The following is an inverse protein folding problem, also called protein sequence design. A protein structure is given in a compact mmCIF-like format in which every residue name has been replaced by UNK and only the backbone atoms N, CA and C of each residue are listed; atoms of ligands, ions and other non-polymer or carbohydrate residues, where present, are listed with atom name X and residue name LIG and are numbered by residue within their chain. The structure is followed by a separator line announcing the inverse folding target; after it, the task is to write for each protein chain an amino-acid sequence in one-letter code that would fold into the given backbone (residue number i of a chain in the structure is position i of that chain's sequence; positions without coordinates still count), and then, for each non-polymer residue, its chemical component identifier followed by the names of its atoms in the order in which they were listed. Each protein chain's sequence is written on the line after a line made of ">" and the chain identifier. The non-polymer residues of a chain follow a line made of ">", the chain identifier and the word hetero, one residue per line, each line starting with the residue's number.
data_IF_450737201792
#
_entry.id   IF_450737201792
#
_cell.length_a   1.000
_cell.length_b   1.000
_cell.length_c   1.000
_cell.angle_alpha   90.00
_cell.angle_beta   90.00
_cell.angle_gamma   90.00
#
_symmetry.space_group_name_H-M   'P 1'
#
loop_
_entity.id
_entity.type
_entity.pdbx_description
1 polymer ?
#
# COMPACT_ATOMS: atom_id res chain seq x y z
N UNK A 1 -26.46 54.70 59.86
CA UNK A 1 -26.94 53.14 59.64
C UNK A 1 -26.53 53.34 58.27
N UNK A 2 -25.60 53.08 57.64
CA UNK A 2 -25.03 53.06 56.63
C UNK A 2 -25.03 51.67 55.89
N UNK A 3 -26.11 51.77 54.87
CA UNK A 3 -26.22 50.15 54.13
C UNK A 3 -25.09 50.46 52.87
N UNK A 4 -24.08 49.38 52.62
CA UNK A 4 -22.98 49.68 51.76
C UNK A 4 -23.39 48.27 50.89
N UNK A 5 -23.97 48.75 49.64
CA UNK A 5 -24.61 48.25 48.28
C UNK A 5 -22.92 47.21 47.67
N UNK A 6 -23.27 46.05 47.60
CA UNK A 6 -22.01 45.25 47.21
C UNK A 6 -22.45 45.10 45.90
N UNK A 7 -21.77 45.39 44.60
CA UNK A 7 -21.86 45.25 43.21
C UNK A 7 -21.01 44.04 43.25
N UNK A 8 -21.63 42.77 42.95
CA UNK A 8 -20.71 41.94 42.09
C UNK A 8 -20.93 42.00 41.10
N UNK A 9 -19.53 42.48 40.16
CA UNK A 9 -19.16 42.55 38.97
C UNK A 9 -18.92 41.15 38.83
N UNK A 10 -19.39 40.42 38.13
CA UNK A 10 -19.13 39.10 37.50
C UNK A 10 -18.74 39.14 35.79
N UNK A 11 -17.14 39.38 35.67
CA UNK A 11 -16.50 39.48 34.78
C UNK A 11 -16.48 37.70 34.00
N UNK A 12 -17.52 38.06 32.95
CA UNK A 12 -17.74 37.41 31.83
C UNK A 12 -16.11 37.02 30.93
N UNK A 13 -15.19 36.05 31.47
CA UNK A 13 -14.42 35.51 30.53
C UNK A 13 -14.52 35.24 29.41
N UNK A 14 -15.10 35.75 28.91
CA UNK A 14 -14.94 35.13 26.94
C UNK A 14 -13.62 34.47 26.70
N UNK A 15 -13.39 33.19 27.00
CA UNK A 15 -11.77 32.61 26.50
C UNK A 15 -12.42 32.29 24.74
N UNK A 16 -11.87 33.54 24.36
CA UNK A 16 -11.55 33.60 22.69
C UNK A 16 -10.68 32.26 22.79
N UNK A 17 -11.34 31.39 22.65
CA UNK A 17 -10.30 30.22 21.63
C UNK A 17 -9.95 31.07 20.59
N UNK A 18 -8.73 31.36 20.64
CA UNK A 18 -7.64 30.94 19.77
C UNK A 18 -7.30 30.29 18.60
N UNK A 19 -8.26 29.87 17.83
CA UNK A 19 -7.89 28.79 17.02
C UNK A 19 -6.76 29.44 16.18
N UNK A 20 -5.72 28.73 16.43
CA UNK A 20 -4.47 28.65 15.71
C UNK A 20 -4.99 28.08 14.26
N UNK A 21 -4.39 29.18 13.69
CA UNK A 21 -4.45 28.82 12.17
C UNK A 21 -3.14 27.40 11.72
N UNK A 22 -3.58 26.26 12.00
CA UNK A 22 -2.44 25.42 11.60
C UNK A 22 -2.54 25.53 10.46
N UNK A 23 -1.60 26.06 8.95
CA UNK A 23 -1.83 26.02 8.19
C UNK A 23 -1.16 24.32 8.00
N UNK A 24 -2.25 23.73 6.90
CA UNK A 24 -1.81 22.56 6.70
C UNK A 24 -0.88 22.25 5.74
N UNK A 25 0.13 21.42 6.59
CA UNK A 25 1.78 21.63 6.07
C UNK A 25 1.93 19.81 4.85
N UNK A 26 1.76 20.85 3.57
CA UNK A 26 1.63 19.68 2.62
C UNK A 26 3.05 19.40 2.10
N UNK A 27 4.14 18.41 2.66
CA UNK A 27 5.21 18.03 1.52
C UNK A 27 5.30 17.45 0.69
N UNK A 28 6.62 17.33 -0.41
CA UNK A 28 6.35 16.49 -1.49
C UNK A 28 7.59 15.43 -1.52
N UNK A 29 7.21 14.30 -2.25
CA UNK A 29 8.75 13.24 -2.93
C UNK A 29 7.83 13.53 -4.18
N UNK A 30 8.54 13.97 -5.46
CA UNK A 30 8.54 14.02 -6.55
C UNK A 30 9.24 12.91 -7.64
N UNK A 31 9.13 12.02 -7.64
CA UNK A 31 10.26 11.12 -8.66
C UNK A 31 9.45 10.43 -9.50
N UNK A 32 10.33 10.33 -10.55
CA UNK A 32 9.72 9.97 -12.00
C UNK A 32 9.52 8.25 -12.47
N UNK A 33 10.86 7.87 -11.60
CA UNK A 33 11.86 6.89 -11.48
C UNK A 33 11.14 6.18 -10.25
N UNK A 34 10.48 4.49 -10.62
CA UNK A 34 10.23 3.89 -9.38
C UNK A 34 11.08 3.13 -8.83
N UNK A 35 12.53 3.10 -9.33
CA UNK A 35 13.42 2.37 -8.70
C UNK A 35 14.41 3.19 -8.14
N UNK A 36 14.19 4.95 -7.78
CA UNK A 36 14.43 5.34 -6.94
C UNK A 36 13.76 6.01 -6.08
N UNK A 37 12.40 5.55 -6.23
CA UNK A 37 11.22 6.06 -5.31
C UNK A 37 11.44 5.29 -4.11
N UNK A 38 11.94 3.58 -4.59
CA UNK A 38 11.44 2.77 -3.76
C UNK A 38 12.88 2.74 -2.53
N UNK A 39 14.32 3.00 -2.98
CA UNK A 39 15.02 3.32 -2.27
C UNK A 39 14.67 4.66 -0.88
N UNK A 40 14.39 5.72 -2.12
CA UNK A 40 14.05 6.90 -1.10
C UNK A 40 13.10 6.42 0.12
N UNK A 41 11.97 6.05 -0.11
CA UNK A 41 11.10 5.63 0.73
C UNK A 41 11.61 4.40 1.68
N UNK A 42 12.15 3.10 0.94
CA UNK A 42 12.22 2.41 2.08
C UNK A 42 13.37 2.89 2.97
N UNK A 43 14.04 3.48 2.93
CA UNK A 43 15.51 4.94 4.02
C UNK A 43 14.54 5.49 4.93
N UNK A 44 13.53 5.24 4.38
CA UNK A 44 12.74 6.23 5.68
C UNK A 44 12.01 5.44 6.69
N UNK A 45 12.03 4.02 6.57
CA UNK A 45 11.37 2.91 7.55
C UNK A 45 12.66 2.12 7.61
N UNK A 46 13.58 1.76 6.71
CA UNK A 46 14.64 1.14 7.07
C UNK A 46 15.94 1.35 7.19
N UNK A 47 17.05 1.05 8.39
CA UNK A 47 17.79 1.63 8.49
C UNK A 47 19.12 0.28 8.35
N UNK A 48 19.22 -0.12 9.29
CA UNK A 48 20.35 -1.62 9.46
C UNK A 48 19.76 -2.54 9.31
N UNK A 49 20.63 -4.02 9.24
CA UNK A 49 20.37 -4.84 9.60
C UNK A 49 18.93 -6.00 9.38
N UNK A 50 18.81 -4.92 8.02
CA UNK A 50 17.01 -5.44 7.15
C UNK A 50 17.66 -6.08 6.11
N UNK A 51 16.24 -7.48 5.75
CA UNK A 51 17.14 -8.32 4.54
C UNK A 51 16.23 -7.40 3.71
N UNK A 52 16.49 -7.42 2.05
CA UNK A 52 15.65 -7.25 1.24
C UNK A 52 15.24 -8.35 0.38
N UNK A 53 14.54 -7.20 -0.69
CA UNK A 53 12.99 -7.72 -1.25
C UNK A 53 13.20 -6.75 -2.68
N UNK A 54 13.80 -7.45 -3.74
CA UNK A 54 13.63 -7.10 -5.17
C UNK A 54 12.68 -7.45 -5.69
N UNK A 55 12.07 -6.67 -6.35
CA UNK A 55 11.21 -7.01 -7.56
C UNK A 55 11.00 -6.28 -9.29
N UNK A 56 10.39 -6.82 -10.06
CA UNK A 56 10.52 -5.58 -11.14
C UNK A 56 9.85 -4.92 -10.57
N UNK A 57 9.79 -3.83 -11.52
CA UNK A 57 9.21 -2.38 -11.08
C UNK A 57 7.74 -2.34 -12.51
N UNK A 58 7.99 -3.05 -13.50
CA UNK A 58 7.04 -3.50 -14.39
C UNK A 58 6.15 -4.46 -14.01
N UNK A 59 6.39 -5.33 -13.22
CA UNK A 59 5.35 -6.20 -12.94
C UNK A 59 4.22 -5.90 -11.69
N UNK A 60 2.98 -5.62 -12.09
CA UNK A 60 2.09 -4.98 -10.45
C UNK A 60 2.19 -6.00 -10.17
N UNK A 61 1.76 -7.49 -10.53
CA UNK A 61 1.14 -8.72 -9.51
C UNK A 61 2.73 -9.22 -8.97
N UNK A 62 3.50 -9.08 -9.41
CA UNK A 62 4.78 -9.36 -8.41
C UNK A 62 5.13 -8.17 -7.54
N UNK A 63 4.90 -7.07 -7.79
CA UNK A 63 5.21 -6.09 -6.74
C UNK A 63 4.23 -6.07 -5.43
N UNK A 64 2.62 -6.22 -5.91
CA UNK A 64 1.54 -6.86 -4.83
C UNK A 64 1.78 -7.82 -3.91
N UNK A 65 2.68 -9.00 -4.80
CA UNK A 65 3.14 -10.37 -3.58
C UNK A 65 4.22 -9.80 -3.09
N UNK A 66 5.37 -9.42 -3.54
CA UNK A 66 6.70 -8.90 -2.84
C UNK A 66 6.43 -8.06 -1.83
N UNK A 67 5.58 -6.85 -1.45
CA UNK A 67 5.34 -5.96 -0.82
C UNK A 67 4.57 -6.96 0.67
N UNK A 68 3.63 -7.95 0.41
CA UNK A 68 2.78 -8.73 1.23
C UNK A 68 3.76 -9.53 2.17
N UNK A 69 5.09 -10.46 1.11
CA UNK A 69 6.22 -10.67 1.51
C UNK A 69 7.20 -9.74 2.53
N UNK A 70 7.16 -8.78 1.71
CA UNK A 70 8.41 -8.02 2.46
C UNK A 70 7.80 -7.46 4.21
N UNK A 71 6.05 -6.90 4.14
CA UNK A 71 5.71 -6.14 5.30
C UNK A 71 5.34 -7.64 6.20
N UNK A 72 5.44 -8.83 6.21
CA UNK A 72 5.61 -10.47 6.91
C UNK A 72 6.49 -10.54 7.81
N UNK A 73 7.88 -10.54 6.81
CA UNK A 73 9.52 -10.39 6.83
C UNK A 73 10.03 -9.21 7.28
N UNK A 74 9.46 -8.19 7.52
CA UNK A 74 10.01 -6.98 7.87
C UNK A 74 11.16 -6.37 7.11
N UNK A 75 11.40 -6.41 5.80
CA UNK A 75 12.04 -6.45 4.69
C UNK A 75 12.34 -4.95 4.00
N UNK A 76 13.11 -4.65 3.48
CA UNK A 76 13.01 -3.24 2.69
C UNK A 76 12.82 -3.89 1.81
N UNK A 77 12.29 -3.29 0.65
CA UNK A 77 12.05 -3.59 -0.83
C UNK A 77 12.86 -2.40 -1.70
N UNK A 78 13.31 -2.92 -2.84
CA UNK A 78 13.82 -2.01 -4.19
C UNK A 78 13.00 -2.85 -5.22
N UNK A 79 12.08 -1.27 -6.10
CA UNK A 79 11.96 -1.94 -7.09
C UNK A 79 13.15 -1.66 -8.78
N UNK A 80 13.21 -2.80 -9.10
CA UNK A 80 13.83 -2.93 -10.44
C UNK A 80 14.14 -2.64 -11.45
N UNK A 81 14.81 -2.21 -13.08
CA UNK A 81 14.24 -2.87 -13.95
C UNK A 81 14.74 -3.95 -14.98
N UNK A 82 14.67 -4.73 -15.31
CA UNK A 82 15.15 -6.23 -15.66
C UNK A 82 15.91 -6.16 -17.15
N UNK A 83 16.86 -4.97 -16.64
CA UNK A 83 17.92 -5.06 -17.46
C UNK A 83 19.49 -5.50 -16.81
N UNK A 84 20.29 -6.84 -17.28
CA UNK A 84 21.29 -7.26 -17.20
C UNK A 84 22.72 -6.24 -16.71
N UNK A 85 22.52 -4.76 -16.78
CA UNK A 85 22.93 -3.71 -16.58
C UNK A 85 23.28 -3.67 -14.82
N UNK A 86 22.49 -3.48 -14.01
CA UNK A 86 22.16 -4.03 -12.87
C UNK A 86 23.20 -4.42 -11.82
N UNK A 87 24.68 -4.81 -12.29
CA UNK A 87 25.39 -5.07 -11.23
C UNK A 87 26.81 -5.08 -11.05
N UNK A 88 27.01 -3.69 -11.50
CA UNK A 88 28.45 -2.95 -11.42
C UNK A 88 28.28 -2.29 -10.02
N UNK A 89 29.72 -2.73 -9.37
CA UNK A 89 29.93 -2.44 -7.74
C UNK A 89 29.36 -1.14 -7.28
N UNK A 90 28.56 -0.41 -8.24
CA UNK A 90 28.13 1.13 -7.87
C UNK A 90 25.90 1.03 -8.31
N UNK A 91 25.37 -0.52 -8.85
CA UNK A 91 24.63 -0.27 -8.90
C UNK A 91 23.53 -0.06 -7.91
N UNK A 92 22.17 0.29 -7.79
CA UNK A 92 21.43 0.37 -6.95
C UNK A 92 21.19 -0.81 -5.74
N UNK A 93 21.00 -1.66 -6.46
CA UNK A 93 20.89 -3.32 -5.55
C UNK A 93 22.20 -3.02 -4.47
N UNK A 94 23.45 -2.89 -4.83
CA UNK A 94 24.24 -3.49 -4.32
C UNK A 94 24.55 -2.28 -3.22
N UNK A 95 24.35 -0.98 -3.74
CA UNK A 95 24.21 0.15 -2.78
C UNK A 95 23.26 0.30 -1.80
N UNK A 96 21.93 -0.46 -1.77
CA UNK A 96 21.08 -1.02 -1.06
C UNK A 96 21.37 -2.09 0.15
N UNK A 97 22.01 -2.66 -0.54
CA UNK A 97 22.44 -3.68 0.26
C UNK A 97 23.38 -3.67 1.31
N UNK A 98 24.68 -2.61 0.78
CA UNK A 98 25.47 -1.86 1.76
C UNK A 98 25.00 -1.49 2.97
N UNK A 99 24.16 -0.08 2.04
CA UNK A 99 23.51 0.51 3.19
C UNK A 99 22.38 -0.13 4.07
N UNK A 100 22.20 -0.84 4.10
CA UNK A 100 21.08 -1.93 5.10
C UNK A 100 22.15 -2.90 5.39
N UNK A 101 23.30 -3.14 5.22
CA UNK A 101 24.33 -4.68 5.51
C UNK A 101 23.49 -5.97 5.61
N UNK A 102 22.18 -5.57 4.74
CA UNK A 102 21.84 -7.07 3.89
C UNK A 102 22.39 -8.18 4.21
N UNK A 103 22.06 -9.12 4.85
CA UNK A 103 22.83 -10.68 4.80
C UNK A 103 22.00 -11.46 3.14
N UNK A 104 20.60 -11.58 3.66
CA UNK A 104 19.39 -12.14 2.55
C UNK A 104 18.83 -11.14 1.52
N UNK A 105 18.48 -11.64 0.57
CA UNK A 105 18.26 -11.20 -0.84
C UNK A 105 16.82 -12.24 -1.08
N UNK A 106 15.79 -11.35 -1.35
CA UNK A 106 15.11 -12.07 -1.47
C UNK A 106 14.39 -11.55 -3.55
N UNK A 107 14.41 -12.37 -4.11
CA UNK A 107 13.94 -11.93 -5.28
C UNK A 107 12.45 -12.42 -5.54
N UNK A 108 11.45 -11.57 -6.20
CA UNK A 108 9.84 -11.98 -6.09
C UNK A 108 10.05 -11.82 -7.90
N UNK A 109 9.54 -13.05 -8.44
CA UNK A 109 9.41 -13.07 -9.75
C UNK A 109 9.80 -14.14 -10.30
N UNK A 110 10.01 -14.89 -11.36
CA UNK A 110 10.45 -15.69 -12.09
C UNK A 110 11.80 -15.03 -12.65
N UNK A 111 12.80 -16.06 -13.78
CA UNK A 111 13.79 -15.29 -14.46
C UNK A 111 13.51 -13.97 -15.76
N UNK A 112 12.17 -14.44 -15.98
CA UNK A 112 11.78 -13.37 -16.92
C UNK A 112 11.72 -11.64 -16.45
N UNK A 113 11.23 -11.96 -15.12
CA UNK A 113 10.73 -10.86 -14.31
C UNK A 113 12.07 -10.03 -13.69
N UNK A 114 12.67 -11.16 -13.01
CA UNK A 114 14.11 -10.47 -12.54
C UNK A 114 15.03 -11.22 -13.36
N UNK A 115 16.57 -11.26 -13.89
CA UNK A 115 17.16 -12.00 -14.53
C UNK A 115 17.80 -13.03 -14.12
N UNK A 116 18.47 -13.91 -13.86
CA UNK A 116 19.38 -15.35 -13.02
C UNK A 116 20.33 -14.37 -13.36
N UNK A 117 20.99 -13.68 -14.31
CA UNK A 117 22.19 -12.84 -14.04
C UNK A 117 22.40 -11.63 -12.63
N UNK A 118 20.87 -11.35 -12.48
CA UNK A 118 21.07 -11.04 -10.67
C UNK A 118 21.49 -11.45 -9.66
N UNK A 119 20.69 -12.68 -9.90
CA UNK A 119 20.78 -13.48 -8.57
C UNK A 119 22.35 -13.64 -8.11
N UNK A 120 22.73 -14.76 -9.29
CA UNK A 120 24.35 -14.91 -9.20
C UNK A 120 25.47 -14.21 -9.18
N UNK A 121 25.13 -12.94 -9.62
CA UNK A 121 25.99 -11.57 -9.39
C UNK A 121 26.19 -11.17 -7.55
N UNK A 122 24.63 -11.30 -7.24
CA UNK A 122 24.29 -11.26 -5.86
C UNK A 122 25.14 -12.31 -5.16
N UNK A 123 24.85 -13.58 -5.17
CA UNK A 123 25.79 -14.98 -4.80
C UNK A 123 26.75 -14.58 -4.89
N UNK A 124 27.42 -14.30 -5.96
CA UNK A 124 29.36 -13.85 -5.96
C UNK A 124 29.69 -12.99 -5.16
N UNK A 125 28.67 -11.71 -4.50
CA UNK A 125 29.00 -10.83 -3.59
C UNK A 125 28.74 -11.46 -2.51
N UNK A 126 28.88 -12.82 -1.98
CA UNK A 126 28.40 -13.58 -0.54
C UNK A 126 26.77 -13.26 -0.20
N UNK A 127 26.04 -12.84 -0.72
CA UNK A 127 24.60 -12.59 -0.04
C UNK A 127 24.11 -14.12 -0.33
N UNK A 128 22.94 -14.47 1.07
CA UNK A 128 22.25 -15.51 1.06
C UNK A 128 20.88 -14.71 -0.15
N UNK A 129 20.68 -15.43 -1.47
CA UNK A 129 19.66 -15.08 -2.19
C UNK A 129 19.05 -16.49 -2.34
N UNK A 130 17.56 -16.03 -2.23
CA UNK A 130 16.24 -16.53 -2.29
C UNK A 130 15.45 -16.58 -3.60
N UNK A 131 14.65 -16.92 -4.87
CA UNK A 131 14.03 -16.75 -5.46
C UNK A 131 12.94 -17.42 -5.06
N UNK A 132 11.43 -16.23 -4.91
CA UNK A 132 9.67 -16.68 -5.05
C UNK A 132 9.86 -16.37 -6.13
N UNK A 133 9.62 -17.41 -7.47
CA UNK A 133 9.39 -17.60 -8.53
C UNK A 133 7.60 -18.16 -8.92
N UNK A 134 7.56 -18.12 -10.07
CA UNK A 134 6.73 -19.16 -11.05
C UNK A 134 6.17 -18.89 -12.17
N UNK A 135 6.08 -19.73 -13.17
CA UNK A 135 5.45 -19.82 -14.41
C UNK A 135 4.69 -18.70 -14.61
N UNK A 136 3.61 -17.85 -13.87
CA UNK A 136 2.90 -17.16 -14.46
C UNK A 136 2.90 -16.06 -12.86
N UNK A 137 1.98 -15.08 -13.03
CA UNK A 137 1.70 -14.18 -11.57
C UNK A 137 1.09 -14.80 -10.64
N UNK A 138 -0.43 -15.69 -11.29
CA UNK A 138 -0.77 -16.48 -10.04
C UNK A 138 -0.16 -17.92 -9.35
N UNK A 139 0.74 -17.92 -10.12
CA UNK A 139 1.82 -18.98 -9.31
C UNK A 139 3.01 -18.15 -8.09
N UNK A 140 3.25 -17.08 -8.92
CA UNK A 140 4.37 -16.57 -8.07
C UNK A 140 3.40 -16.03 -6.72
N UNK A 141 2.08 -15.73 -6.91
CA UNK A 141 1.21 -15.11 -5.75
C UNK A 141 1.35 -16.24 -4.62
N UNK A 142 0.58 -17.29 -5.09
CA UNK A 142 0.74 -18.53 -4.19
C UNK A 142 2.48 -19.36 -3.74
N UNK A 143 3.40 -19.15 -4.23
CA UNK A 143 4.38 -19.58 -3.70
C UNK A 143 4.77 -18.12 -2.64
N UNK A 144 4.57 -17.11 -2.70
CA UNK A 144 5.14 -15.93 -1.70
C UNK A 144 4.12 -16.55 -0.48
N UNK A 145 2.66 -17.00 -0.68
CA UNK A 145 1.67 -17.56 0.17
C UNK A 145 2.52 -18.93 0.99
N UNK A 146 3.29 -19.58 0.06
CA UNK A 146 3.37 -20.96 1.11
C UNK A 146 4.83 -20.44 1.52
N UNK A 147 5.68 -19.57 1.14
CA UNK A 147 6.75 -18.91 1.38
C UNK A 147 6.48 -18.22 3.15
N UNK A 148 5.92 -17.77 3.18
CA UNK A 148 4.74 -16.93 4.50
C UNK A 148 4.48 -18.20 5.58
N UNK A 149 4.66 -18.94 5.87
CA UNK A 149 4.45 -19.95 6.82
C UNK A 149 3.65 -19.88 7.91
N UNK A 150 3.62 -18.70 8.60
CA UNK A 150 2.68 -18.31 9.62
C UNK A 150 1.13 -18.14 9.07
N UNK A 151 0.37 -18.42 8.16
CA UNK A 151 -0.55 -18.22 8.13
C UNK A 151 -1.68 -19.28 9.26
N UNK A 152 -2.69 -18.57 10.10
CA UNK A 152 -3.48 -19.12 10.61
C UNK A 152 -4.52 -19.31 9.64
N UNK A 153 -5.31 -20.47 10.52
CA UNK A 153 -6.41 -21.46 9.81
C UNK A 153 -7.50 -19.89 9.62
N UNK A 154 -7.71 -18.97 10.05
CA UNK A 154 -8.43 -18.18 10.35
C UNK A 154 -8.06 -16.42 9.16
N UNK A 155 -7.02 -16.82 8.81
CA UNK A 155 -6.87 -15.80 8.06
C UNK A 155 -7.36 -16.12 6.55
N UNK A 156 -7.61 -14.58 6.01
CA UNK A 156 -8.10 -14.06 5.18
C UNK A 156 -7.56 -14.38 3.86
N UNK A 157 -8.00 -15.45 2.70
CA UNK A 157 -7.40 -15.22 1.42
C UNK A 157 -8.20 -14.26 0.48
N UNK A 158 -7.73 -13.38 -0.35
CA UNK A 158 -7.84 -12.02 -1.35
C UNK A 158 -7.60 -12.44 -2.28
N UNK A 159 -8.89 -12.89 -3.19
CA UNK A 159 -8.72 -12.97 -4.51
C UNK A 159 -9.29 -12.03 -5.08
N UNK A 160 -8.11 -11.54 -6.19
CA UNK A 160 -8.22 -10.51 -7.18
C UNK A 160 -8.15 -11.04 -8.60
N UNK A 161 -8.45 -9.94 -9.52
CA UNK A 161 -8.72 -10.05 -11.54
C UNK A 161 -7.45 -9.61 -11.84
N UNK A 162 -6.29 -10.68 -12.11
CA UNK A 162 -5.17 -10.84 -12.42
C UNK A 162 -4.92 -9.06 -13.64
N UNK A 163 -6.12 -8.99 -14.27
CA UNK A 163 -5.97 -8.10 -15.20
C UNK A 163 -6.40 -7.05 -14.69
N UNK A 164 -6.74 -6.16 -13.42
CA UNK A 164 -7.02 -5.05 -12.97
C UNK A 164 -6.65 -5.29 -11.78
N UNK A 165 -5.83 -4.08 -10.83
CA UNK A 165 -5.21 -4.30 -9.64
C UNK A 165 -5.76 -3.03 -8.52
N UNK A 166 -6.36 -2.10 -9.27
CA UNK A 166 -7.19 -0.94 -9.13
C UNK A 166 -8.02 -0.83 -7.60
N UNK A 167 -8.52 -2.12 -7.68
CA UNK A 167 -9.23 -2.39 -6.60
C UNK A 167 -7.52 -2.57 -5.11
N UNK A 168 -7.30 -3.48 -5.53
CA UNK A 168 -5.81 -3.38 -4.09
C UNK A 168 -5.46 -2.49 -4.20
N UNK A 169 -4.77 -1.22 -5.16
CA UNK A 169 -3.91 -0.53 -5.49
C UNK A 169 -4.57 0.33 -3.98
N UNK A 170 -5.91 0.23 -3.90
CA UNK A 170 -7.02 1.10 -2.98
C UNK A 170 -7.31 0.71 -1.51
N UNK A 171 -6.82 -0.55 -1.32
CA UNK A 171 -6.81 -1.32 -0.14
C UNK A 171 -5.53 -1.77 0.27
N UNK A 172 -4.33 -1.71 -0.39
CA UNK A 172 -3.18 -2.42 -0.13
C UNK A 172 -2.94 -2.31 1.47
N UNK A 173 -2.79 -1.28 2.17
CA UNK A 173 -2.42 -1.31 3.36
C UNK A 173 -3.35 -1.73 4.45
N UNK A 174 -4.42 -1.79 3.88
CA UNK A 174 -5.43 -2.82 5.06
C UNK A 174 -5.23 -3.82 4.81
N UNK A 175 -4.99 -4.64 3.47
CA UNK A 175 -4.43 -6.16 3.55
C UNK A 175 -3.52 -6.42 4.37
N UNK A 176 -2.32 -5.81 4.00
CA UNK A 176 -1.26 -5.96 4.64
C UNK A 176 -1.05 -5.67 6.48
N UNK A 177 -2.01 -4.48 6.73
CA UNK A 177 -1.80 -4.85 8.27
C UNK A 177 -2.71 -5.98 8.89
N UNK A 178 -3.35 -6.02 8.21
CA UNK A 178 -4.44 -7.84 8.27
C UNK A 178 -3.50 -8.57 8.33
N UNK A 179 -2.63 -8.92 7.59
CA UNK A 179 -2.12 -10.12 7.14
C UNK A 179 -2.52 -10.81 5.93
N UNK A 180 -3.37 -10.67 5.21
CA UNK A 180 -4.14 -11.53 4.20
C UNK A 180 -3.22 -11.59 3.24
N UNK A 181 -3.66 -13.19 2.95
CA UNK A 181 -2.72 -13.55 1.85
C UNK A 181 -3.61 -12.85 0.65
N UNK A 182 -3.09 -12.50 -0.58
CA UNK A 182 -3.11 -12.27 -1.59
C UNK A 182 -3.01 -13.38 -3.29
N UNK A 183 -3.88 -13.42 -3.94
CA UNK A 183 -3.86 -14.39 -4.88
C UNK A 183 -4.44 -13.94 -6.10
N UNK A 184 -3.92 -13.78 -7.46
CA UNK A 184 -4.85 -13.59 -8.70
C UNK A 184 -5.61 -15.14 -8.99
N UNK A 185 -6.94 -14.42 -9.78
CA UNK A 185 -7.30 -15.29 -10.35
C UNK A 185 -8.12 -14.61 -11.95
N UNK A 186 -8.49 -15.15 -12.86
CA UNK A 186 -9.46 -15.07 -13.98
C UNK A 186 -10.60 -14.32 -13.56
N UNK A 187 -10.75 -13.49 -13.62
CA UNK A 187 -12.41 -13.13 -13.37
C UNK A 187 -13.58 -13.80 -14.68
N UNK A 188 -13.39 -13.83 -15.44
CA UNK A 188 -14.80 -14.63 -16.30
C UNK A 188 -14.56 -15.83 -15.83
N UNK A 189 -14.13 -16.89 -15.79
CA UNK A 189 -13.67 -18.46 -15.71
C UNK A 189 -13.40 -18.43 -14.25
N UNK A 190 -14.45 -19.19 -13.67
CA UNK A 190 -13.38 -20.13 -11.84
C UNK A 190 -12.61 -20.74 -12.53
N UNK A 191 -11.79 -20.44 -11.20
CA UNK A 191 -10.44 -21.53 -11.47
C UNK A 191 -10.91 -22.06 -10.00
N UNK A 192 -10.69 -23.58 -10.29
CA UNK A 192 -10.73 -24.58 -9.11
C UNK A 192 -9.56 -25.38 -8.44
N UNK A 193 -8.51 -24.33 -8.90
CA UNK A 193 -7.39 -24.47 -8.35
C UNK A 193 -7.23 -23.75 -6.64
N UNK A 194 -7.67 -22.57 -6.59
CA UNK A 194 -8.17 -21.78 -5.70
C UNK A 194 -8.53 -22.39 -4.23
N UNK A 195 -9.42 -23.47 -4.63
CA UNK A 195 -10.24 -24.36 -3.86
C UNK A 195 -9.04 -25.02 -3.09
N UNK A 196 -8.62 -26.39 -4.11
CA UNK A 196 -7.53 -26.99 -3.87
C UNK A 196 -6.29 -26.36 -2.93
N UNK A 197 -6.20 -24.60 -3.37
CA UNK A 197 -5.08 -24.16 -2.31
C UNK A 197 -4.98 -23.36 -1.56
N UNK A 198 -6.72 -23.22 -1.19
CA UNK A 198 -6.78 -22.69 0.06
C UNK A 198 -7.18 -23.95 1.08
N UNK A 199 -7.91 -24.64 0.84
CA UNK A 199 -7.75 -26.16 1.62
C UNK A 199 -6.50 -26.47 1.66
N UNK A 200 -5.35 -26.64 0.98
CA UNK A 200 -3.65 -26.81 1.49
C UNK A 200 -3.64 -26.00 2.31
N UNK A 201 -3.67 -25.10 2.35
CA UNK A 201 -3.60 -23.99 3.36
C UNK A 201 -4.16 -23.79 4.39
N UNK A 202 -5.26 -24.39 4.63
CA UNK A 202 -6.23 -24.01 6.37
C UNK A 202 -6.91 -22.78 6.34
N UNK A 203 -6.66 -22.29 5.05
CA UNK A 203 -8.05 -20.83 5.11
C UNK A 203 -9.23 -21.64 5.02
N UNK A 204 -9.83 -20.23 5.74
CA UNK A 204 -11.52 -20.77 5.85
C UNK A 204 -12.01 -19.57 5.40
N UNK A 205 -11.09 -18.63 5.33
CA UNK A 205 -12.36 -17.13 4.61
C UNK A 205 -11.84 -16.77 3.25
N UNK A 206 -12.52 -16.56 2.64
CA UNK A 206 -12.26 -16.05 0.92
C UNK A 206 -12.84 -14.60 1.03
N UNK A 207 -11.97 -13.39 0.84
CA UNK A 207 -12.63 -11.89 0.37
C UNK A 207 -12.14 -12.04 -1.73
N UNK A 208 -13.66 -11.56 -1.87
CA UNK A 208 -13.31 -11.43 -3.55
C UNK A 208 -13.59 -10.44 -3.46
N UNK A 209 -11.97 -9.33 -4.16
CA UNK A 209 -11.63 -7.87 -3.75
C UNK A 209 -12.39 -7.06 -4.73
N UNK A 210 -13.01 -7.64 -5.89
CA UNK A 210 -14.00 -6.79 -6.72
C UNK A 210 -15.07 -7.36 -6.76
N UNK A 211 -16.28 -6.09 -7.31
CA UNK A 211 -17.73 -6.37 -7.92
C UNK A 211 -17.49 -7.51 -8.90
N UNK A 212 -19.21 -8.32 -9.17
CA UNK A 212 -19.49 -9.28 -9.97
C UNK A 212 -19.13 -8.85 -11.48
N UNK A 213 -19.12 -7.95 -11.70
CA UNK A 213 -18.91 -7.66 -13.17
C UNK A 213 -17.37 -7.76 -13.49
N UNK A 214 -16.65 -7.41 -12.58
CA UNK A 214 -14.73 -8.29 -12.93
C UNK A 214 -14.64 -9.25 -12.48
N UNK A 215 -15.28 -10.08 -11.21
CA UNK A 215 -14.73 -11.13 -10.90
C UNK A 215 -16.48 -12.09 -10.62
N UNK A 216 -16.74 -13.20 -11.61
CA UNK A 216 -18.03 -14.17 -12.13
C UNK A 216 -18.69 -13.88 -10.47
N UNK A 217 -19.74 -13.70 -10.19
CA UNK A 217 -20.56 -14.72 -9.06
C UNK A 217 -20.45 -16.00 -9.20
N UNK A 218 -19.87 -16.48 -10.01
CA UNK A 218 -19.82 -18.07 -9.92
C UNK A 218 -18.51 -18.66 -8.58
N UNK A 219 -17.77 -17.68 -8.50
CA UNK A 219 -16.53 -17.34 -7.44
C UNK A 219 -17.61 -17.89 -5.78
N UNK A 220 -18.47 -17.06 -5.72
CA UNK A 220 -19.25 -16.71 -4.28
C UNK A 220 -19.66 -17.88 -4.23
N UNK A 221 -20.81 -18.81 -5.30
CA UNK A 221 -21.61 -19.78 -5.02
C UNK A 221 -20.48 -21.39 -5.06
N UNK A 222 -19.38 -21.14 -5.75
CA UNK A 222 -18.42 -22.25 -5.47
C UNK A 222 -17.69 -22.31 -4.44
N UNK A 223 -17.71 -21.23 -4.39
CA UNK A 223 -16.66 -21.22 -2.88
C UNK A 223 -17.39 -21.90 -1.75
N UNK A 224 -18.79 -20.93 -1.75
CA UNK A 224 -19.60 -21.09 -0.38
C UNK A 224 -19.59 -22.21 -0.53
N UNK A 225 -20.13 -22.82 -1.51
CA UNK A 225 -20.80 -24.98 -1.88
C UNK A 225 -18.82 -25.70 -0.96
N UNK A 226 -18.12 -25.48 -1.04
CA UNK A 226 -16.59 -25.70 -0.90
C UNK A 226 -16.71 -25.57 0.56
N UNK A 227 -17.59 -25.11 1.44
CA UNK A 227 -17.47 -24.75 2.82
C UNK A 227 -16.59 -23.16 3.26
N UNK A 228 -16.28 -22.15 2.12
CA UNK A 228 -15.31 -21.09 2.95
C UNK A 228 -16.44 -19.92 3.08
N UNK A 229 -16.49 -19.38 4.29
CA UNK A 229 -16.71 -18.15 4.47
C UNK A 229 -16.51 -17.18 3.48
N UNK A 230 -17.07 -16.81 2.46
CA UNK A 230 -17.25 -16.00 1.32
C UNK A 230 -17.65 -14.50 1.58
N UNK A 231 -16.87 -13.39 1.28
CA UNK A 231 -17.57 -11.84 1.37
C UNK A 231 -16.62 -11.50 0.11
N UNK A 232 -17.54 -10.66 -0.17
CA UNK A 232 -17.10 -9.84 -1.88
C UNK A 232 -17.17 -8.37 -1.88
N UNK A 233 -16.04 -7.55 -2.16
CA UNK A 233 -16.46 -6.36 -2.32
C UNK A 233 -17.07 -5.89 -3.39
N UNK A 234 -17.93 -5.44 -2.91
CA UNK A 234 -18.54 -4.61 -4.26
C UNK A 234 -18.63 -2.84 -4.15
N UNK A 235 -17.43 -2.39 -4.35
CA UNK A 235 -17.52 -1.00 -4.02
C UNK A 235 -17.87 -0.56 -6.17
N UNK A 236 -18.25 0.58 -6.00
CA UNK A 236 -18.40 1.80 -6.65
C UNK A 236 -17.34 2.29 -7.69
N UNK A 237 -16.40 2.85 -7.06
CA UNK A 237 -14.88 2.85 -7.24
C UNK A 237 -13.69 2.79 -6.96
N UNK A 238 -12.70 2.91 -7.13
CA UNK A 238 -11.74 2.56 -5.98
C UNK A 238 -11.66 3.57 -5.10
N UNK A 239 -11.92 5.03 -5.36
CA UNK A 239 -12.48 6.09 -4.37
C UNK A 239 -13.10 5.48 -3.28
N UNK A 240 -14.51 4.87 -3.17
CA UNK A 240 -15.40 3.90 -2.37
C UNK A 240 -14.37 3.36 -1.84
N UNK A 241 -13.99 2.31 -2.59
CA UNK A 241 -12.88 1.36 -1.68
C UNK A 241 -11.76 2.04 -0.75
N UNK A 242 -11.14 3.03 -1.04
CA UNK A 242 -10.17 3.76 -0.23
C UNK A 242 -10.74 4.66 0.56
N UNK A 243 -11.95 5.25 0.34
CA UNK A 243 -12.42 5.59 1.97
C UNK A 243 -13.14 4.77 2.53
N UNK A 244 -13.81 3.75 2.34
CA UNK A 244 -14.27 2.48 3.26
C UNK A 244 -13.18 1.88 4.21
N UNK A 245 -11.70 1.89 3.54
CA UNK A 245 -10.70 0.64 4.27
C UNK A 245 -10.08 1.97 5.15
N UNK A 246 -10.07 3.21 4.80
CA UNK A 246 -9.62 4.32 5.55
C UNK A 246 -10.48 5.57 6.57
N UNK A 247 -11.87 5.17 6.53
CA UNK A 247 -13.01 6.08 7.24
C UNK A 247 -12.05 6.37 9.00
N UNK A 248 -12.05 4.95 8.95
CA UNK A 248 -12.10 3.98 10.62
C UNK A 248 -10.75 3.95 11.07
N UNK A 249 -9.64 4.42 10.53
CA UNK A 249 -8.37 4.30 10.75
C UNK A 249 -8.01 5.28 11.52
N UNK A 250 -6.99 5.32 13.07
CA UNK A 250 -6.46 6.31 13.65
C UNK A 250 -5.21 6.87 12.88
N UNK A 251 -5.03 8.00 12.38
CA UNK A 251 -3.83 8.26 11.57
C UNK A 251 -2.59 8.92 11.90
N UNK A 252 -1.31 9.08 11.98
CA UNK A 252 -0.81 10.49 12.19
C UNK A 252 -0.42 11.18 11.01
N UNK A 253 -0.25 11.45 10.15
CA UNK A 253 -0.71 11.51 8.32
C UNK A 253 -1.02 11.12 7.33
N UNK A 254 -1.47 11.69 6.28
CA UNK A 254 -1.74 11.30 4.76
C UNK A 254 -0.62 11.57 4.31
N UNK A 255 -0.87 9.66 3.39
CA UNK A 255 0.20 10.25 1.67
C UNK A 255 -0.90 10.74 0.64
N UNK A 256 -0.58 11.12 -0.54
CA UNK A 256 -1.68 11.47 -1.22
C UNK A 256 -0.74 10.79 -2.51
N UNK A 257 -1.32 9.87 -3.41
CA UNK A 257 -0.74 9.75 -4.52
C UNK A 257 -1.68 9.11 -5.38
N UNK A 258 -1.41 9.05 -6.91
CA UNK A 258 -2.36 9.58 -7.84
C UNK A 258 -2.81 7.76 -7.90
N UNK A 259 -4.34 7.48 -8.57
CA UNK A 259 -5.00 6.29 -8.66
C UNK A 259 -4.30 5.85 -9.95
N UNK A 260 -3.46 6.40 -11.08
CA UNK A 260 -3.11 5.62 -12.67
C UNK A 260 -1.12 5.59 -11.93
N UNK A 261 -0.99 5.87 -11.04
CA UNK A 261 0.10 5.67 -10.58
C UNK A 261 0.30 4.28 -9.26
N UNK A 262 -0.15 3.30 -9.61
CA UNK A 262 -0.39 2.11 -9.17
C UNK A 262 0.56 1.48 -8.12
N UNK A 263 2.18 1.69 -9.04
CA UNK A 263 2.92 1.19 -8.39
C UNK A 263 4.04 2.27 -7.15
N UNK A 264 3.35 3.51 -7.56
CA UNK A 264 3.77 4.39 -6.47
C UNK A 264 2.54 3.94 -5.64
N UNK A 265 1.17 4.25 -5.42
CA UNK A 265 0.30 3.96 -4.20
C UNK A 265 0.19 2.82 -3.88
N UNK A 266 1.18 1.66 -4.46
CA UNK A 266 1.30 0.29 -3.78
C UNK A 266 2.19 0.42 -3.16
N UNK A 267 3.73 1.25 -2.80
CA UNK A 267 4.93 0.86 -2.45
C UNK A 267 4.31 2.34 -1.46
N UNK A 268 3.93 3.60 -1.35
CA UNK A 268 3.55 4.18 -0.44
C UNK A 268 2.30 3.98 0.79
N UNK A 269 1.90 2.99 0.07
CA UNK A 269 0.64 1.96 1.20
C UNK A 269 1.17 1.23 2.14
N UNK A 270 2.57 0.54 1.86
CA UNK A 270 3.47 -0.32 2.17
C UNK A 270 4.27 0.29 3.24
N UNK A 271 4.71 1.71 3.06
CA UNK A 271 6.19 2.43 3.54
C UNK A 271 5.14 3.11 4.79
N UNK A 272 3.68 3.78 4.05
CA UNK A 272 2.81 4.88 4.98
C UNK A 272 2.07 3.60 6.21
N UNK A 273 2.16 2.38 6.00
CA UNK A 273 1.47 1.49 7.12
C UNK A 273 2.45 1.56 8.13
N UNK A 274 3.58 1.49 7.81
CA UNK A 274 4.80 1.28 9.19
C UNK A 274 4.94 2.59 9.69
N UNK A 275 4.87 3.61 9.28
CA UNK A 275 4.91 4.71 10.07
C UNK A 275 3.70 5.27 10.20
N UNK A 276 2.59 5.00 10.32
CA UNK A 276 0.98 4.35 10.68
C UNK A 276 0.33 6.78 9.68
N UNK A 277 0.69 6.14 8.63
CA UNK A 277 0.43 6.87 7.42
C UNK A 277 -0.86 5.66 6.77
N UNK A 278 -1.76 7.01 6.51
CA UNK A 278 -2.64 6.27 5.28
C UNK A 278 -2.56 7.17 3.88
N UNK A 279 -2.56 6.05 2.46
CA UNK A 279 -2.58 6.16 1.57
C UNK A 279 -3.67 6.66 1.09
N UNK A 280 -3.99 7.62 0.65
CA UNK A 280 -5.25 8.45 0.19
C UNK A 280 -4.90 8.66 -1.60
N UNK A 281 -6.05 7.72 -2.77
CA UNK A 281 -5.86 8.24 -3.73
C UNK A 281 -6.84 9.75 -4.42
N UNK A 282 -5.59 10.25 -5.27
CA UNK A 282 -6.05 11.30 -5.74
C UNK A 282 -5.77 10.66 -7.40
N UNK A 283 -6.76 12.25 -7.92
CA UNK A 283 -6.80 11.80 -9.59
C UNK A 283 -6.13 13.28 -10.75
N UNK A 284 -4.83 13.51 -11.31
CA UNK A 284 -4.18 14.27 -11.56
C UNK A 284 -4.50 15.74 -10.20
N UNK A 285 -3.97 15.14 -9.60
CA UNK A 285 -4.03 15.90 -7.74
C UNK A 285 -5.28 16.64 -7.60
N UNK A 286 -6.33 16.03 -8.15
CA UNK A 286 -7.56 15.93 -7.59
C UNK A 286 -8.23 15.29 -6.26
N UNK A 287 -8.68 15.88 -5.67
CA UNK A 287 -9.60 14.93 -4.15
C UNK A 287 -11.09 14.09 -5.18
N UNK A 288 -11.10 13.13 -5.12
CA UNK A 288 -12.77 12.77 -5.68
C UNK A 288 -13.67 13.07 -4.38
N UNK A 289 -15.02 13.51 -4.88
CA UNK A 289 -16.02 13.52 -3.73
C UNK A 289 -15.88 12.52 -2.18
N UNK A 290 -15.56 11.13 -2.66
CA UNK A 290 -15.61 10.33 -1.55
C UNK A 290 -14.42 10.54 -0.95
N UNK A 291 -13.17 10.78 -1.32
CA UNK A 291 -12.08 11.13 -0.56
C UNK A 291 -11.89 12.37 0.34
N UNK A 292 -12.67 13.15 -0.05
CA UNK A 292 -13.48 14.37 0.58
C UNK A 292 -13.81 14.59 1.53
N UNK A 293 -14.64 13.38 2.05
CA UNK A 293 -15.15 12.98 3.54
C UNK A 293 -13.92 12.73 4.04
N UNK A 294 -12.75 11.90 4.08
CA UNK A 294 -11.43 11.43 4.72
C UNK A 294 -10.63 12.60 5.61
N UNK A 295 -10.89 14.22 4.10
CA UNK A 295 -10.11 15.00 4.34
C UNK A 295 -10.43 16.22 5.81
N UNK A 296 -12.11 16.01 5.72
CA UNK A 296 -13.07 17.20 6.82
C UNK A 296 -12.86 16.71 8.23
N UNK A 297 -11.64 15.90 8.80
CA UNK A 297 -11.44 15.39 10.02
C UNK A 297 -10.22 15.87 9.84
N UNK A 298 -9.86 16.96 10.93
CA UNK A 298 -8.47 17.78 11.08
C UNK A 298 -6.99 17.16 10.57
N UNK A 299 -6.74 17.19 9.17
CA UNK A 299 -5.55 16.82 8.54
C UNK A 299 -4.75 18.03 8.55
N UNK A 300 -3.52 17.98 9.76
CA UNK A 300 -2.76 19.18 10.28
C UNK A 300 -1.52 19.12 8.88
N UNK A 301 -1.06 17.70 8.31
CA UNK A 301 0.27 17.65 7.96
C UNK A 301 -0.06 16.04 6.83
N UNK A 302 0.05 16.60 5.58
CA UNK A 302 -0.11 15.41 4.63
C UNK A 302 1.56 15.55 3.60
N UNK A 303 1.37 14.30 3.09
CA UNK A 303 2.83 14.32 1.77
C UNK A 303 2.40 14.02 0.59
N UNK A 304 2.68 14.84 -0.25
CA UNK A 304 2.49 13.82 -1.98
C UNK A 304 3.40 13.16 -2.29
N UNK A 305 3.43 11.89 -3.18
CA UNK A 305 4.40 11.34 -3.51
C UNK A 305 3.77 10.92 -4.79
N UNK A 306 4.35 11.44 -5.74
CA UNK A 306 4.31 11.17 -7.37
C UNK A 306 5.65 12.12 -8.09
N UNK A 307 4.59 11.86 -9.61
CA UNK A 307 5.46 12.13 -10.80
C UNK A 307 5.56 13.29 -10.89
N UNK A 308 4.80 13.98 -11.21
CA UNK A 308 4.38 15.45 -11.38
C UNK A 308 4.55 16.55 -10.12
N UNK A 309 5.25 18.11 -10.47
CA UNK A 309 5.19 18.48 -9.89
C UNK A 309 3.77 19.45 -10.00
N UNK A 310 2.94 19.64 -11.54
CA UNK A 310 1.96 19.95 -11.14
C UNK A 310 0.54 19.45 -10.85
N UNK A 311 0.83 18.13 -10.59
CA UNK A 311 -0.12 17.33 -9.77
C UNK A 311 -0.24 18.17 -8.27
N UNK A 312 1.37 18.49 -7.98
CA UNK A 312 1.29 18.64 -6.85
C UNK A 312 0.66 19.87 -6.00
N UNK A 313 0.87 20.65 -7.35
CA UNK A 313 0.72 21.89 -7.10
C UNK A 313 -0.95 22.16 -7.41
N UNK A 314 -1.74 21.16 -8.16
CA UNK A 314 -3.53 21.34 -8.08
C UNK A 314 -3.87 20.83 -6.70
N UNK A 315 -3.33 19.98 -6.01
CA UNK A 315 -3.63 19.30 -4.72
C UNK A 315 -3.27 20.02 -3.66
N UNK A 316 -1.91 20.71 -3.60
CA UNK A 316 -2.22 21.90 -2.42
C UNK A 316 -3.13 22.94 -2.57
N UNK A 317 -3.32 23.42 -3.94
CA UNK A 317 -4.37 24.34 -3.39
C UNK A 317 -5.39 24.43 -3.56
N UNK A 318 -5.58 22.72 -3.55
CA UNK A 318 -7.05 22.66 -3.31
C UNK A 318 -7.37 22.27 -1.80
N UNK A 319 -6.66 21.37 -1.46
CA UNK A 319 -6.49 21.47 0.03
C UNK A 319 -6.71 23.01 1.09
N UNK A 320 -5.90 23.58 0.36
CA UNK A 320 -5.82 25.47 1.05
C UNK A 320 -7.02 25.96 0.82
N UNK A 321 -8.06 25.64 -0.24
CA UNK A 321 -9.54 26.26 -0.38
C UNK A 321 -10.17 25.08 0.42
N UNK A 322 -10.12 24.02 0.58
CA UNK A 322 -10.76 23.29 1.94
C UNK A 322 -10.73 24.12 2.93
N UNK A 323 -9.64 24.04 3.45
CA UNK A 323 -9.42 24.76 4.76
C UNK A 323 -9.92 26.21 5.21
N UNK A 324 -9.81 27.02 4.13
CA UNK A 324 -10.40 28.12 4.05
C UNK A 324 -12.16 28.62 4.22
N UNK A 325 -12.62 27.53 3.84
CA UNK A 325 -14.67 27.53 3.29
C UNK A 325 -15.09 26.81 4.88
N UNK A 326 -13.76 25.91 5.75
CA UNK A 326 -14.69 25.30 6.78
C UNK A 326 -14.53 26.24 8.02
N UNK A 327 -13.14 27.31 7.58
CA UNK A 327 -13.39 28.09 8.99
C UNK A 327 -14.34 29.46 9.00
N UNK A 328 -15.05 29.43 8.23
CA UNK A 328 -16.60 30.36 8.18
C UNK A 328 -17.76 29.87 8.95
#
# INVERSE_FOLDING_TARGET
>A
MKRILFLCMCLLFLSTKSFANTDVVLDKIIEKDCSNLSEKLTEQVYDKNANLVIVNEKKESDIISALSFAYKNKAAILFIQNDGAYIKKESPILKEVNRLKAKNVYIIGGPKSVSEVIADNLKLSGLLVSRIGGRDRVEVSKNVIKENTNLNPTDTLVISDMSNFNFIQAKMGYYLKNGYAITFVSGKKFDESIIKFAINKGISNILIDQPASMISSEYDEKLKQNGFKVTRNDYRSVYDANYAQNSNIKYSKIIFTEYKDIRTSLLASYVGLQKNYVNILVNEGNVDKTTNKLLTTSIQNGVYIGKTQENFEKLAKKLDLYYKVEQK
#
